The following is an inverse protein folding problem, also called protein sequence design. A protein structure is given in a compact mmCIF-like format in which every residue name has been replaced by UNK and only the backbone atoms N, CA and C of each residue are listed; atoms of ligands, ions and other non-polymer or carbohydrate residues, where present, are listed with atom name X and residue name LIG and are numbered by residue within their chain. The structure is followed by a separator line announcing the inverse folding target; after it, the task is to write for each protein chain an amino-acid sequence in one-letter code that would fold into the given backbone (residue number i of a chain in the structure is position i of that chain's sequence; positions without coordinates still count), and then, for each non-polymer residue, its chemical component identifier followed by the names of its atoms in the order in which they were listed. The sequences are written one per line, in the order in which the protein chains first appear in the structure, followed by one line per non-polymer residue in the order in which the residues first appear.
data_IF_629179610039
#
_entry.id   IF_629179610039
#
_cell.length_a   1.000
_cell.length_b   1.000
_cell.length_c   1.000
_cell.angle_alpha   90.00
_cell.angle_beta   90.00
_cell.angle_gamma   90.00
#
_symmetry.space_group_name_H-M   'P 1'
#
loop_
_entity.id
_entity.type
_entity.pdbx_description
1 polymer ?
#
# COMPACT_ATOMS: atom_id res chain seq x y z
N UNK A 1 -5.76 0.64 -40.44
CA UNK A 1 -4.37 1.10 -39.91
C UNK A 1 -4.02 1.09 -38.61
N UNK A 2 -2.35 0.71 -37.96
CA UNK A 2 -2.04 0.50 -36.83
C UNK A 2 -2.67 2.09 -35.42
N UNK A 3 -2.95 3.30 -36.29
CA UNK A 3 -3.75 4.48 -35.65
C UNK A 3 -4.76 4.13 -35.18
N UNK A 4 -5.77 3.45 -36.37
CA UNK A 4 -7.22 3.14 -36.03
C UNK A 4 -7.16 2.34 -34.89
N UNK A 5 -6.66 1.22 -34.52
CA UNK A 5 -6.49 0.27 -33.07
C UNK A 5 -6.18 0.96 -31.49
N UNK A 6 -5.24 2.38 -32.22
CA UNK A 6 -4.96 3.17 -31.55
C UNK A 6 -6.07 4.17 -30.51
N UNK A 7 -6.48 4.81 -31.50
CA UNK A 7 -8.17 5.62 -31.04
C UNK A 7 -9.30 4.94 -30.77
N UNK A 8 -9.06 3.61 -30.49
CA UNK A 8 -10.18 3.03 -30.19
C UNK A 8 -10.12 2.73 -28.67
N UNK A 9 -8.43 1.96 -28.09
CA UNK A 9 -8.29 1.96 -27.17
C UNK A 9 -8.31 3.20 -26.24
N UNK A 10 -7.93 4.55 -26.75
CA UNK A 10 -7.64 5.24 -25.89
C UNK A 10 -9.05 6.20 -25.30
N UNK A 11 -9.79 6.15 -26.59
CA UNK A 11 -11.57 6.66 -26.14
C UNK A 11 -12.22 5.37 -25.23
N UNK A 12 -11.78 4.31 -25.59
CA UNK A 12 -12.78 3.56 -24.56
C UNK A 12 -12.40 3.48 -23.02
N UNK A 13 -11.03 3.84 -23.15
CA UNK A 13 -10.13 4.53 -21.64
C UNK A 13 -10.33 5.67 -20.70
N UNK A 14 -10.72 6.45 -21.90
CA UNK A 14 -11.39 8.15 -21.57
C UNK A 14 -13.01 7.97 -20.91
N UNK A 15 -13.98 7.36 -22.03
CA UNK A 15 -15.11 7.04 -21.62
C UNK A 15 -15.89 6.53 -20.69
N UNK A 16 -14.48 5.16 -19.94
CA UNK A 16 -14.69 4.26 -19.02
C UNK A 16 -14.39 5.59 -18.02
N UNK A 17 -13.20 6.05 -17.87
CA UNK A 17 -12.69 7.23 -16.86
C UNK A 17 -13.92 8.51 -16.41
N UNK A 18 -14.70 8.57 -17.41
CA UNK A 18 -16.07 9.91 -17.50
C UNK A 18 -17.04 8.97 -16.87
N UNK A 19 -17.52 7.91 -17.35
CA UNK A 19 -18.37 7.07 -16.48
C UNK A 19 -18.27 6.84 -15.27
N UNK A 20 -16.85 6.85 -14.94
CA UNK A 20 -16.40 6.55 -13.64
C UNK A 20 -16.39 7.92 -12.65
N UNK A 21 -15.88 9.10 -13.19
CA UNK A 21 -16.47 10.47 -12.31
C UNK A 21 -17.48 10.92 -12.22
N UNK A 22 -18.99 10.71 -13.15
CA UNK A 22 -20.04 10.88 -12.91
C UNK A 22 -20.58 10.25 -11.50
N UNK A 23 -20.30 8.58 -11.22
CA UNK A 23 -20.52 8.18 -10.30
C UNK A 23 -19.58 9.42 -9.26
N UNK A 24 -20.82 10.39 -8.59
CA UNK A 24 -20.33 11.29 -7.66
C UNK A 24 -20.49 10.76 -6.17
N UNK A 25 -19.05 10.39 -6.07
CA UNK A 25 -18.74 9.84 -4.78
C UNK A 25 -19.56 10.57 -3.34
N UNK A 26 -20.23 11.38 -3.69
CA UNK A 26 -20.84 12.25 -2.33
C UNK A 26 -21.83 10.95 -1.92
N UNK A 27 -22.87 10.42 -2.63
CA UNK A 27 -24.04 9.25 -2.39
C UNK A 27 -23.21 7.85 -1.72
N UNK A 28 -22.01 7.67 -1.64
CA UNK A 28 -21.71 6.21 -1.14
C UNK A 28 -21.70 6.78 0.35
N UNK A 29 -22.33 5.88 1.27
CA UNK A 29 -22.59 5.99 2.42
C UNK A 29 -21.14 5.68 3.28
N UNK A 30 -20.00 6.54 3.31
CA UNK A 30 -18.86 6.27 3.69
C UNK A 30 -19.18 5.26 4.76
N UNK A 31 -18.80 3.86 4.88
CA UNK A 31 -18.59 2.82 6.11
C UNK A 31 -18.35 4.00 7.29
N UNK A 32 -19.26 3.81 8.32
CA UNK A 32 -19.51 4.49 9.57
C UNK A 32 -17.87 4.33 10.27
N UNK A 33 -17.42 5.42 9.77
CA UNK A 33 -15.50 6.13 10.32
C UNK A 33 -15.33 4.81 11.33
N UNK A 34 -14.33 4.13 11.27
CA UNK A 34 -13.95 3.12 12.53
C UNK A 34 -13.42 4.03 13.83
N UNK A 35 -14.09 4.48 14.51
CA UNK A 35 -14.67 5.72 15.11
C UNK A 35 -12.82 6.07 15.00
N UNK A 36 -12.57 7.48 14.87
CA UNK A 36 -10.91 7.78 14.54
C UNK A 36 -10.44 7.83 15.54
N UNK A 37 -10.93 7.98 16.77
CA UNK A 37 -10.45 7.04 18.48
C UNK A 37 -10.17 5.65 18.26
N UNK A 38 -10.21 4.49 17.87
CA UNK A 38 -10.06 3.32 17.37
C UNK A 38 -8.91 2.71 16.86
N UNK A 39 -8.74 3.48 15.82
CA UNK A 39 -7.71 3.50 14.57
C UNK A 39 -6.15 4.78 15.37
N UNK A 40 -6.76 5.75 15.95
CA UNK A 40 -5.45 6.23 16.98
C UNK A 40 -5.05 5.23 18.24
N UNK A 41 -5.57 4.81 18.68
CA UNK A 41 -5.76 3.58 20.01
C UNK A 41 -4.93 2.60 18.90
N UNK A 42 -5.36 2.01 18.08
CA UNK A 42 -4.32 0.92 17.39
C UNK A 42 -2.94 1.15 16.64
N UNK A 43 -2.41 2.64 16.94
CA UNK A 43 -1.09 2.74 16.93
C UNK A 43 -0.84 3.74 18.13
N UNK A 44 -0.44 2.40 18.70
CA UNK A 44 -0.56 2.91 20.64
C UNK A 44 1.42 3.03 20.89
N UNK A 45 1.77 4.31 20.17
CA UNK A 45 2.62 4.63 21.36
C UNK A 45 2.22 5.26 22.90
N UNK A 46 2.24 4.51 24.03
CA UNK A 46 1.26 4.52 25.29
C UNK A 46 1.12 5.66 25.43
N UNK A 47 0.20 6.37 25.68
CA UNK A 47 -0.48 7.21 26.30
C UNK A 47 0.75 8.11 27.12
N UNK A 48 0.83 9.47 27.81
CA UNK A 48 1.44 9.80 28.67
C UNK A 48 1.18 9.72 29.87
N UNK A 49 -0.11 9.42 30.07
CA UNK A 49 -0.45 8.65 31.33
C UNK A 49 -0.31 7.18 31.46
N UNK A 50 -0.08 6.32 30.53
CA UNK A 50 0.28 5.25 30.75
C UNK A 50 1.77 4.93 30.87
N UNK A 51 2.34 6.00 29.88
CA UNK A 51 3.94 6.18 30.11
C UNK A 51 4.40 6.17 32.15
N UNK A 52 3.63 7.25 32.55
CA UNK A 52 3.52 7.71 33.95
C UNK A 52 3.39 6.41 34.53
N UNK A 53 1.84 5.03 34.30
CA UNK A 53 1.73 4.16 34.97
C UNK A 53 2.53 3.34 34.88
N UNK A 54 3.34 2.97 33.57
CA UNK A 54 4.87 2.19 33.45
C UNK A 54 5.50 2.50 34.23
N UNK A 55 6.16 3.78 34.91
CA UNK A 55 7.29 4.16 35.15
C UNK A 55 7.79 4.68 33.98
N UNK A 56 7.96 5.60 33.90
CA UNK A 56 9.20 6.14 32.02
C UNK A 56 10.73 5.40 32.53
N UNK A 57 10.78 5.61 33.93
CA UNK A 57 12.15 5.05 34.21
C UNK A 57 12.40 3.46 33.97
N UNK A 58 11.45 2.69 33.75
CA UNK A 58 11.10 0.86 33.05
C UNK A 58 12.02 1.47 31.86
N UNK A 59 11.29 1.94 30.63
CA UNK A 59 11.70 1.77 29.27
C UNK A 59 13.40 2.28 29.01
N UNK A 60 13.47 0.73 28.39
CA UNK A 60 15.26 0.84 27.50
C UNK A 60 15.13 2.26 26.58
N UNK A 61 16.48 2.69 26.66
CA UNK A 61 16.52 3.56 25.01
C UNK A 61 16.12 3.49 23.74
N UNK A 62 15.70 2.25 23.50
CA UNK A 62 15.62 1.36 22.28
C UNK A 62 13.83 1.39 22.18
N UNK A 63 13.15 1.12 23.13
CA UNK A 63 12.14 1.28 23.26
C UNK A 63 11.60 2.64 22.71
N UNK A 64 11.93 3.92 23.77
CA UNK A 64 11.57 5.26 23.53
C UNK A 64 12.41 5.66 22.03
N UNK A 65 13.57 5.25 21.35
CA UNK A 65 13.49 5.28 20.24
C UNK A 65 12.75 4.96 18.93
N UNK A 66 11.95 3.59 19.55
CA UNK A 66 11.57 3.10 18.02
C UNK A 66 9.88 3.47 18.56
N UNK A 67 9.41 4.47 19.56
CA UNK A 67 8.31 4.33 19.36
C UNK A 67 8.05 5.96 19.35
N UNK A 68 9.28 7.06 19.06
CA UNK A 68 9.89 8.45 18.87
C UNK A 68 9.64 8.48 17.56
N UNK A 69 10.35 7.01 16.72
CA UNK A 69 10.13 7.01 15.31
C UNK A 69 8.94 6.35 15.02
N UNK A 70 7.57 5.62 15.25
CA UNK A 70 6.43 5.31 15.28
C UNK A 70 5.91 6.43 15.38
N UNK A 71 5.92 7.37 16.13
CA UNK A 71 5.08 8.51 16.23
C UNK A 71 5.19 9.38 15.13
N UNK A 72 6.75 9.77 14.53
CA UNK A 72 6.80 10.65 13.64
C UNK A 72 6.18 9.76 12.25
N UNK A 73 5.93 8.69 11.97
CA UNK A 73 5.66 7.94 11.11
C UNK A 73 4.24 7.77 11.28
N UNK A 74 3.44 7.77 12.07
CA UNK A 74 2.56 8.15 12.68
C UNK A 74 1.46 9.66 12.47
N UNK A 75 2.70 10.32 12.22
CA UNK A 75 2.08 12.07 11.90
C UNK A 75 0.95 12.17 10.92
N UNK A 76 0.14 12.89 10.88
CA UNK A 76 -0.75 13.17 10.37
C UNK A 76 0.20 14.08 8.91
N UNK A 77 1.35 14.26 9.19
CA UNK A 77 2.21 14.65 7.75
C UNK A 77 2.33 13.41 6.66
N UNK A 78 2.44 12.03 7.27
CA UNK A 78 2.56 11.00 6.34
C UNK A 78 1.23 10.80 5.53
N UNK A 79 0.08 10.60 6.58
CA UNK A 79 -0.96 10.20 5.58
C UNK A 79 -1.63 10.88 5.01
N UNK A 80 -1.34 12.55 4.62
CA UNK A 80 -1.51 13.30 4.14
C UNK A 80 -1.05 13.58 2.64
N UNK A 81 0.57 12.69 3.05
CA UNK A 81 1.46 12.81 1.73
C UNK A 81 0.82 11.22 1.02
N UNK A 82 0.45 10.55 1.61
CA UNK A 82 -0.23 9.03 1.02
C UNK A 82 -0.95 8.99 -0.60
N UNK A 83 -1.63 10.02 0.15
CA UNK A 83 -2.73 10.34 -1.40
C UNK A 83 -1.98 10.75 -2.94
N UNK A 84 -0.95 11.65 -2.63
CA UNK A 84 0.01 12.32 -2.91
C UNK A 84 1.26 11.14 -3.88
N UNK A 85 1.37 10.44 -2.73
CA UNK A 85 2.40 9.28 -3.29
C UNK A 85 1.58 8.42 -4.06
N UNK A 86 0.59 8.03 -3.96
CA UNK A 86 -0.30 7.01 -4.88
C UNK A 86 -0.40 7.71 -6.23
N UNK A 87 -0.54 8.84 -6.31
CA UNK A 87 -0.93 10.10 -7.49
C UNK A 87 0.84 9.87 -8.42
N UNK A 88 1.42 10.51 -7.75
CA UNK A 88 2.36 10.12 -8.32
C UNK A 88 3.42 8.73 -8.83
N UNK A 89 2.84 7.53 -8.30
CA UNK A 89 3.46 6.13 -8.58
C UNK A 89 2.49 6.06 -9.54
N UNK A 90 1.45 5.70 -9.64
CA UNK A 90 0.63 5.94 -10.63
C UNK A 90 1.15 6.24 -12.03
N UNK A 91 1.43 7.86 -12.04
CA UNK A 91 1.61 8.65 -12.86
C UNK A 91 2.84 8.43 -13.40
N UNK A 92 4.25 7.72 -12.76
CA UNK A 92 4.98 7.43 -12.86
C UNK A 92 5.23 6.26 -13.89
N UNK A 93 4.46 5.21 -13.58
CA UNK A 93 4.11 3.58 -13.54
C UNK A 93 3.21 3.85 -14.99
N UNK A 94 2.36 4.39 -15.77
CA UNK A 94 1.58 4.78 -16.59
C UNK A 94 2.66 5.43 -17.54
N UNK A 95 3.42 6.43 -17.40
CA UNK A 95 4.83 7.11 -18.34
C UNK A 95 5.50 6.08 -18.57
N UNK A 96 6.22 4.99 -17.75
CA UNK A 96 7.11 4.19 -17.62
C UNK A 96 6.12 3.19 -18.89
N UNK A 97 5.53 3.03 -18.44
CA UNK A 97 4.49 1.54 -19.55
C UNK A 97 4.61 2.10 -20.98
N UNK A 98 4.09 3.57 -21.13
CA UNK A 98 3.71 4.46 -22.05
C UNK A 98 5.47 4.41 -23.11
N UNK A 99 6.40 4.74 -22.26
CA UNK A 99 7.81 4.75 -22.80
C UNK A 99 8.12 3.41 -23.19
N UNK A 100 8.02 2.31 -22.39
CA UNK A 100 8.44 0.81 -22.53
C UNK A 100 7.76 0.22 -23.82
N UNK A 101 6.36 0.15 -23.90
CA UNK A 101 6.24 0.23 -24.69
C UNK A 101 6.36 1.14 -26.69
N UNK A 102 6.75 1.96 -26.47
CA UNK A 102 6.93 3.08 -27.71
C UNK A 102 5.75 3.94 -28.19
N UNK A 103 4.92 3.83 -27.15
CA UNK A 103 3.10 4.23 -27.49
C UNK A 103 3.65 5.75 -27.79
N UNK A 104 4.06 6.99 -27.03
CA UNK A 104 4.30 8.19 -26.83
C UNK A 104 5.26 8.64 -28.23
N UNK A 105 5.67 7.59 -28.70
CA UNK A 105 6.64 8.45 -30.04
C UNK A 105 7.73 9.26 -29.64
N UNK A 106 8.27 9.05 -28.29
CA UNK A 106 9.39 10.10 -28.12
C UNK A 106 10.08 8.92 -28.95
N UNK A 107 10.76 9.47 -30.23
CA UNK A 107 11.90 8.17 -30.99
C UNK A 107 13.13 8.54 -30.25
N UNK A 108 13.99 7.40 -30.39
CA UNK A 108 15.03 7.16 -29.04
C UNK A 108 16.09 7.50 -30.18
N UNK A 109 15.76 9.10 -30.54
CA UNK A 109 16.84 9.54 -31.79
C UNK A 109 18.15 9.70 -30.47
N UNK A 110 18.58 9.19 -29.14
CA UNK A 110 19.66 9.19 -28.69
C UNK A 110 20.15 8.27 -28.49
N UNK A 111 21.77 7.70 -28.04
CA UNK A 111 21.94 6.57 -27.37
C UNK A 111 21.94 6.33 -26.21
N UNK A 112 21.14 7.45 -25.15
CA UNK A 112 21.08 7.35 -24.02
C UNK A 112 19.53 7.30 -23.77
N UNK A 113 18.61 6.46 -24.07
CA UNK A 113 16.83 6.20 -23.14
C UNK A 113 16.88 7.11 -22.47
N UNK A 114 17.24 8.71 -22.34
CA UNK A 114 17.46 9.47 -21.32
C UNK A 114 15.96 9.09 -20.27
N UNK A 115 14.77 9.57 -21.04
CA UNK A 115 13.65 9.65 -20.23
C UNK A 115 13.13 7.70 -19.39
N UNK A 116 13.85 6.85 -20.53
CA UNK A 116 13.36 5.83 -19.80
C UNK A 116 14.11 5.45 -18.62
N UNK A 117 15.52 5.59 -18.28
CA UNK A 117 16.26 5.65 -17.12
C UNK A 117 15.28 6.81 -16.29
N UNK A 118 15.28 7.68 -16.48
CA UNK A 118 14.84 8.75 -15.28
C UNK A 118 13.46 8.04 -14.89
N UNK A 119 12.28 7.85 -15.65
CA UNK A 119 11.27 7.37 -15.34
C UNK A 119 11.27 6.21 -14.09
N UNK A 120 12.50 5.05 -14.71
CA UNK A 120 12.97 4.18 -13.70
C UNK A 120 13.15 4.44 -12.62
N UNK A 121 14.63 5.37 -12.16
CA UNK A 121 14.99 6.32 -10.72
C UNK A 121 14.18 7.09 -10.76
N UNK A 122 12.83 7.69 -10.91
CA UNK A 122 11.69 8.32 -10.12
C UNK A 122 10.81 6.79 -9.57
N UNK A 123 10.58 5.96 -10.56
CA UNK A 123 9.62 4.91 -9.77
C UNK A 123 10.16 4.27 -8.22
N UNK A 124 11.54 4.69 -8.79
CA UNK A 124 12.45 3.65 -7.74
C UNK A 124 12.66 4.49 -6.59
N UNK A 125 12.54 5.51 -7.05
CA UNK A 125 13.01 6.56 -5.37
C UNK A 125 11.37 6.89 -4.97
N UNK A 126 10.60 6.43 -5.56
CA UNK A 126 8.80 6.50 -4.65
C UNK A 126 8.99 5.35 -3.83
N UNK A 127 9.00 3.88 -4.71
CA UNK A 127 9.15 2.76 -4.26
C UNK A 127 10.11 2.92 -2.92
N UNK A 128 11.50 3.64 -2.75
CA UNK A 128 12.43 3.49 -1.95
C UNK A 128 11.34 4.26 -1.03
N UNK A 129 10.82 5.56 -1.15
CA UNK A 129 10.11 6.25 -0.02
C UNK A 129 9.26 5.25 0.60
N UNK A 130 8.60 4.38 0.09
CA UNK A 130 7.65 3.88 0.47
C UNK A 130 8.04 3.12 1.82
N UNK A 131 9.30 2.21 1.28
CA UNK A 131 9.87 1.65 2.02
C UNK A 131 10.51 2.22 3.18
N UNK A 132 10.80 3.01 2.85
CA UNK A 132 11.68 4.30 4.56
C UNK A 132 10.32 4.30 5.20
N UNK A 133 9.65 5.06 4.96
CA UNK A 133 8.19 5.51 5.90
C UNK A 133 8.15 4.14 6.91
N UNK A 134 8.23 2.91 6.51
CA UNK A 134 7.63 1.60 7.08
C UNK A 134 8.75 1.10 7.57
N UNK A 135 10.01 1.33 7.27
CA UNK A 135 11.56 0.71 8.32
C UNK A 135 11.02 1.05 9.88
N UNK A 136 10.57 2.14 10.28
CA UNK A 136 10.51 2.17 11.96
C UNK A 136 9.77 0.85 12.34
N UNK A 137 8.43 0.65 12.04
CA UNK A 137 7.70 -0.70 11.80
C UNK A 137 8.31 -1.97 11.43
N UNK A 138 8.95 -1.91 10.59
CA UNK A 138 9.26 -3.28 10.35
C UNK A 138 10.53 -3.21 11.12
N UNK A 139 11.56 -2.60 11.73
CA UNK A 139 12.19 -2.92 13.05
C UNK A 139 12.09 -3.10 14.58
N UNK A 140 10.56 -2.41 14.28
CA UNK A 140 10.17 -2.60 15.93
C UNK A 140 9.54 -4.31 15.95
N UNK A 141 8.66 -4.63 14.80
CA UNK A 141 8.07 -5.97 14.76
C UNK A 141 9.73 -6.65 14.82
N UNK A 142 10.77 -6.58 13.77
CA UNK A 142 11.92 -7.19 13.51
C UNK A 142 12.55 -7.64 15.41
N UNK A 143 12.62 -6.36 16.10
CA UNK A 143 13.27 -6.97 17.48
C UNK A 143 12.21 -7.43 18.26
N UNK A 144 10.57 -6.99 17.99
CA UNK A 144 10.02 -7.74 19.20
C UNK A 144 9.58 -9.44 19.00
N UNK A 145 9.69 -9.36 17.54
CA UNK A 145 9.67 -11.14 17.55
C UNK A 145 10.94 -11.90 17.49
N UNK A 146 11.78 -11.02 17.50
CA UNK A 146 13.75 -11.83 17.82
C UNK A 146 13.45 -11.96 19.52
N UNK A 147 13.43 -10.83 20.38
CA UNK A 147 13.33 -10.49 21.89
C UNK A 147 12.39 -11.78 22.41
N UNK A 148 11.59 -13.00 21.52
CA UNK A 148 11.00 -13.87 22.83
C UNK A 148 9.60 -13.82 23.22
N UNK A 149 9.63 -12.44 23.45
CA UNK A 149 8.07 -11.78 24.22
C UNK A 149 6.82 -12.01 23.46
N UNK A 150 7.36 -11.91 22.22
CA UNK A 150 5.96 -11.53 20.82
C UNK A 150 4.66 -12.88 21.74
N UNK A 151 3.92 -12.26 21.84
CA UNK A 151 2.21 -13.42 22.08
C UNK A 151 1.49 -12.84 21.20
N UNK A 152 0.29 -13.68 20.86
CA UNK A 152 -0.65 -13.47 20.12
C UNK A 152 -2.04 -12.53 21.15
N UNK A 153 -2.34 -11.50 20.26
CA UNK A 153 -3.12 -10.51 20.95
C UNK A 153 -2.65 -9.64 21.66
N UNK A 154 -1.51 -9.16 21.82
CA UNK A 154 -0.60 -8.34 22.72
C UNK A 154 0.33 -7.46 22.02
N UNK A 155 0.65 -6.14 22.43
CA UNK A 155 1.45 -5.56 21.83
C UNK A 155 2.78 -5.60 22.28
N UNK A 156 3.82 -4.28 21.52
CA UNK A 156 5.10 -4.29 22.05
C UNK A 156 5.73 -4.50 23.32
N UNK A 157 4.53 -4.13 24.07
CA UNK A 157 5.16 -3.97 25.78
C UNK A 157 4.29 -5.52 26.46
N UNK A 158 3.15 -6.13 25.85
CA UNK A 158 2.96 -7.12 26.36
C UNK A 158 1.46 -7.13 27.42
N UNK A 159 0.94 -5.66 27.12
CA UNK A 159 -0.36 -5.66 27.03
C UNK A 159 -1.45 -5.59 26.09
N UNK A 160 -2.83 -6.46 26.12
CA UNK A 160 -3.96 -6.66 25.08
C UNK A 160 -3.83 -5.44 23.39
N UNK A 161 -4.10 -5.93 22.75
CA UNK A 161 -4.17 -5.14 22.04
C UNK A 161 -4.94 -5.22 20.95
N UNK A 162 -6.11 -4.37 20.64
CA UNK A 162 -7.22 -4.24 19.86
C UNK A 162 -6.66 -4.57 18.10
N UNK A 163 -5.87 -3.84 18.07
CA UNK A 163 -4.80 -3.84 16.96
C UNK A 163 -4.83 -5.74 15.93
N UNK A 164 -5.45 -5.70 15.03
CA UNK A 164 -5.23 -7.01 14.18
C UNK A 164 -4.21 -7.46 14.05
N UNK A 165 -2.73 -6.41 13.81
CA UNK A 165 -1.68 -7.61 13.82
C UNK A 165 -1.73 -8.26 14.48
N UNK A 166 -1.52 -7.50 15.66
CA UNK A 166 -0.81 -8.60 17.30
C UNK A 166 -1.66 -10.07 17.61
N UNK A 167 -2.92 -9.81 16.61
CA UNK A 167 -3.79 -10.75 16.86
C UNK A 167 -3.02 -12.14 15.90
N UNK A 168 -2.39 -12.00 14.92
CA UNK A 168 -1.48 -12.86 13.94
C UNK A 168 -0.79 -13.75 14.70
N UNK A 169 -0.80 -15.34 14.85
CA UNK A 169 0.62 -15.45 15.52
C UNK A 169 2.14 -15.38 14.98
N UNK A 170 2.64 -15.60 15.90
CA UNK A 170 4.17 -15.07 16.12
C UNK A 170 4.71 -15.49 15.43
N UNK A 171 4.84 -16.26 14.85
CA UNK A 171 5.27 -17.62 13.76
C UNK A 171 4.83 -17.06 12.13
N UNK A 172 3.66 -16.08 12.05
CA UNK A 172 3.41 -16.05 10.98
C UNK A 172 3.60 -14.69 10.37
N UNK A 173 3.61 -13.70 12.03
CA UNK A 173 4.28 -12.39 11.76
C UNK A 173 5.85 -12.31 11.10
N UNK A 174 6.38 -13.37 11.96
CA UNK A 174 7.91 -13.22 11.68
C UNK A 174 8.12 -13.35 10.23
N UNK A 175 6.99 -14.41 9.19
CA UNK A 175 7.71 -14.27 8.12
C UNK A 175 7.44 -13.36 7.10
N UNK A 176 6.37 -12.62 7.51
CA UNK A 176 5.61 -11.32 6.87
C UNK A 176 7.07 -10.43 7.08
N UNK A 177 7.50 -10.64 8.02
CA UNK A 177 8.15 -9.24 8.50
C UNK A 177 9.61 -9.68 8.02
N UNK A 178 10.27 -11.19 7.79
CA UNK A 178 11.16 -11.48 6.81
C UNK A 178 11.13 -10.73 5.57
N UNK A 179 9.45 -11.02 4.99
CA UNK A 179 9.77 -10.36 3.54
C UNK A 179 9.46 -8.66 3.12
N UNK A 180 9.23 -8.45 4.34
CA UNK A 180 9.23 -6.78 4.77
C UNK A 180 10.66 -6.23 4.87
N UNK A 181 11.25 -6.74 5.72
CA UNK A 181 12.81 -6.47 5.82
C UNK A 181 13.75 -6.81 4.38
N UNK A 182 13.42 -7.44 4.01
CA UNK A 182 14.24 -8.40 2.68
C UNK A 182 13.61 -6.84 1.29
N UNK A 183 12.11 -7.17 1.41
CA UNK A 183 11.93 -5.69 0.65
C UNK A 183 12.46 -4.63 0.46
N UNK A 184 12.41 -4.15 2.12
CA UNK A 184 13.16 -2.74 2.27
C UNK A 184 15.07 -2.76 2.01
N UNK A 185 15.46 -3.83 2.00
CA UNK A 185 17.50 -3.84 2.14
C UNK A 185 17.08 -4.11 0.30
N UNK A 186 16.19 -4.72 -0.47
CA UNK A 186 16.71 -4.88 -1.48
C UNK A 186 16.12 -3.72 -2.45
N UNK A 187 14.96 -2.90 -1.89
CA UNK A 187 15.04 -1.61 -2.65
C UNK A 187 15.63 -0.39 -2.33
N UNK A 188 16.27 -0.65 -1.46
CA UNK A 188 17.88 0.14 -0.79
C UNK A 188 18.49 0.31 -1.49
N UNK A 189 19.14 -1.29 -1.62
CA UNK A 189 20.45 -1.52 -2.55
C UNK A 189 20.13 -1.22 -4.48
N UNK A 190 18.56 -1.64 -4.47
CA UNK A 190 18.09 -1.01 -5.87
C UNK A 190 18.16 0.32 -6.19
N UNK A 191 18.33 1.11 -4.96
CA UNK A 191 18.15 2.96 -5.32
C UNK A 191 19.47 3.13 -5.52
N UNK A 192 20.13 2.54 -4.86
CA UNK A 192 21.61 2.39 -4.60
C UNK A 192 22.43 2.59 -5.84
N UNK A 193 22.10 1.72 -6.41
CA UNK A 193 22.66 1.25 -7.84
C UNK A 193 22.04 2.16 -8.98
N UNK A 194 20.96 1.95 -9.19
CA UNK A 194 20.14 3.47 -9.52
C UNK A 194 20.67 4.93 -9.66
N UNK A 195 21.37 5.30 -8.08
CA UNK A 195 21.97 6.06 -8.19
C UNK A 195 23.69 6.58 -8.75
N UNK A 196 24.42 4.83 -8.27
CA UNK A 196 25.45 5.20 -9.13
C UNK A 196 25.65 4.84 -10.59
N UNK A 197 24.53 3.93 -10.75
CA UNK A 197 24.75 3.83 -12.70
C UNK A 197 23.64 4.98 -12.87
N UNK A 198 23.64 5.86 -13.27
CA UNK A 198 22.47 7.21 -13.54
C UNK A 198 22.12 7.52 -14.79
N UNK A 199 22.99 6.34 -15.85
CA UNK A 199 22.87 6.43 -17.11
C UNK A 199 22.04 5.40 -18.11
N UNK A 200 21.46 5.38 -19.13
CA UNK A 200 21.13 4.35 -19.42
C UNK A 200 22.18 2.76 -20.12
N UNK A 201 23.62 3.49 -20.31
CA UNK A 201 24.45 2.55 -20.88
C UNK A 201 24.88 1.76 -19.16
N UNK A 202 24.87 2.99 -18.27
CA UNK A 202 25.55 2.20 -17.17
C UNK A 202 24.41 1.43 -16.23
N UNK A 203 22.78 1.66 -16.75
CA UNK A 203 22.31 0.82 -15.61
C UNK A 203 21.73 -0.21 -16.80
N UNK A 204 21.49 -0.93 -17.99
CA UNK A 204 21.23 -1.47 -18.95
C UNK A 204 22.26 -2.29 -19.75
N UNK A 205 23.22 -1.87 -19.78
CA UNK A 205 23.81 -2.73 -20.69
C UNK A 205 25.18 -2.77 -20.35
N UNK A 206 26.56 -2.04 -19.22
CA UNK A 206 27.27 -2.54 -19.08
C UNK A 206 27.23 -3.27 -17.16
N UNK A 207 27.82 -4.29 -17.32
CA UNK A 207 27.73 -5.28 -16.34
C UNK A 207 28.76 -5.03 -14.99
N UNK A 208 28.09 -4.97 -14.04
CA UNK A 208 27.26 -5.86 -13.11
C UNK A 208 26.06 -5.23 -13.44
N UNK A 209 25.72 -4.31 -13.03
CA UNK A 209 24.53 -3.61 -13.21
C UNK A 209 23.27 -3.51 -13.93
N UNK A 210 23.55 -4.38 -15.53
CA UNK A 210 22.32 -4.22 -16.08
C UNK A 210 21.55 -5.85 -15.18
N UNK A 211 22.48 -6.68 -15.05
CA UNK A 211 22.42 -7.51 -14.57
C UNK A 211 21.35 -7.51 -12.90
N UNK A 212 21.66 -7.12 -12.39
CA UNK A 212 21.75 -6.66 -10.35
C UNK A 212 20.52 -5.71 -11.01
N UNK A 213 20.16 -5.06 -11.53
CA UNK A 213 19.13 -3.57 -11.23
C UNK A 213 17.54 -4.49 -11.94
N UNK A 214 17.52 -5.16 -12.46
CA UNK A 214 16.01 -6.19 -12.61
C UNK A 214 15.67 -7.02 -12.02
N UNK A 215 17.33 -8.00 -10.99
CA UNK A 215 17.18 -8.85 -10.02
C UNK A 215 16.58 -8.32 -8.77
N UNK A 216 17.40 -7.20 -8.63
CA UNK A 216 16.74 -6.29 -6.84
C UNK A 216 15.82 -5.44 -7.46
N UNK A 217 15.12 -5.39 -8.41
CA UNK A 217 13.44 -4.91 -8.21
C UNK A 217 12.45 -6.41 -8.19
N UNK A 218 13.03 -6.82 -8.98
CA UNK A 218 12.05 -8.17 -8.89
C UNK A 218 11.99 -8.53 -7.42
N UNK A 219 13.05 -8.78 -6.97
CA UNK A 219 12.95 -9.70 -5.97
C UNK A 219 12.80 -8.98 -4.83
N UNK A 220 12.94 -7.76 -4.65
CA UNK A 220 12.20 -6.52 -3.83
C UNK A 220 10.81 -6.57 -3.91
N UNK A 221 10.18 -6.07 -5.15
CA UNK A 221 8.52 -6.75 -5.58
C UNK A 221 7.83 -7.74 -5.36
N UNK A 222 8.66 -9.07 -5.47
CA UNK A 222 8.17 -10.25 -4.86
C UNK A 222 8.22 -10.25 -3.13
N UNK A 223 9.15 -9.24 -3.07
CA UNK A 223 9.15 -9.66 -1.32
C UNK A 223 8.03 -9.20 -0.80
N UNK A 224 8.13 -7.61 -0.96
CA UNK A 224 6.80 -7.01 -0.90
C UNK A 224 5.30 -7.37 -0.98
N UNK A 225 5.02 -7.89 -1.81
CA UNK A 225 3.93 -8.55 -2.74
C UNK A 225 3.88 -10.19 -1.61
N UNK A 226 4.72 -10.67 -1.62
CA UNK A 226 4.25 -12.07 -0.59
C UNK A 226 4.13 -11.68 1.50
N UNK A 227 4.51 -10.25 1.33
CA UNK A 227 4.27 -10.04 2.70
C UNK A 227 2.97 -9.19 2.43
N UNK A 228 2.34 -8.96 1.57
CA UNK A 228 1.04 -8.07 1.58
C UNK A 228 0.20 -9.34 1.26
N UNK A 229 0.30 -10.33 0.92
CA UNK A 229 -0.83 -11.49 0.29
C UNK A 229 -0.52 -11.98 1.35
N UNK A 230 0.45 -12.37 2.47
CA UNK A 230 0.39 -13.25 3.74
C UNK A 230 -0.33 -12.86 4.48
N UNK A 231 -0.01 -11.14 5.10
CA UNK A 231 -0.67 -10.25 5.98
C UNK A 231 -2.49 -10.46 5.56
N UNK A 232 -2.82 -10.33 4.41
CA UNK A 232 -4.39 -10.02 3.86
C UNK A 232 -5.02 -11.40 3.90
N UNK A 233 -4.17 -12.85 4.03
CA UNK A 233 -4.80 -13.81 4.38
C UNK A 233 -4.99 -14.13 5.30
N UNK A 234 -3.60 -13.67 6.58
CA UNK A 234 -4.34 -13.93 8.12
C UNK A 234 -4.95 -12.95 8.47
N UNK A 235 -4.80 -12.06 8.25
CA UNK A 235 -6.13 -10.56 8.50
C UNK A 235 -7.33 -10.77 8.55
N UNK A 236 -7.67 -11.82 6.75
CA UNK A 236 -9.07 -12.14 6.38
C UNK A 236 -9.19 -13.78 7.60
N UNK A 237 -8.41 -14.26 7.92
CA UNK A 237 -8.81 -15.65 8.55
C UNK A 237 -9.35 -15.05 10.01
N UNK A 238 -9.01 -13.81 11.14
CA UNK A 238 -8.62 -13.69 11.53
C UNK A 238 -10.11 -12.76 11.70
N UNK A 239 -10.68 -11.81 11.02
CA UNK A 239 -11.70 -11.30 10.37
C UNK A 239 -13.02 -12.15 10.42
N UNK A 240 -12.78 -13.66 9.87
CA UNK A 240 -14.03 -14.29 9.67
C UNK A 240 -14.51 -15.28 11.01
N UNK A 241 -13.03 -15.58 12.06
CA UNK A 241 -12.94 -15.98 12.95
C UNK A 241 -13.72 -15.26 14.01
N UNK A 242 -13.51 -13.86 14.33
CA UNK A 242 -13.97 -13.05 15.30
C UNK A 242 -14.86 -11.97 14.61
N UNK A 243 -15.73 -12.08 13.43
CA UNK A 243 -16.70 -11.17 12.69
C UNK A 243 -16.93 -10.03 13.77
N UNK A 244 -17.33 -10.36 15.09
CA UNK A 244 -17.81 -9.21 15.83
C UNK A 244 -17.33 -8.33 16.86
N UNK A 245 -15.51 -8.36 16.64
CA UNK A 245 -14.49 -7.95 16.83
C UNK A 245 -13.91 -7.27 16.03
N UNK A 246 -13.45 -7.68 14.89
CA UNK A 246 -13.07 -6.85 13.74
C UNK A 246 -13.66 -6.31 12.28
N UNK A 247 -13.75 -5.57 12.08
CA UNK A 247 -14.34 -4.77 10.77
C UNK A 247 -14.54 -5.60 9.93
N UNK A 248 -15.47 -5.44 8.82
CA UNK A 248 -14.98 -6.21 7.37
C UNK A 248 -13.80 -5.75 6.52
N UNK A 249 -12.43 -6.96 5.77
CA UNK A 249 -11.95 -6.76 5.20
C UNK A 249 -12.34 -5.63 4.05
N UNK A 250 -11.11 -5.43 3.08
CA UNK A 250 -12.06 -4.41 1.55
C UNK A 250 -12.73 -5.07 1.10
N UNK A 251 -12.32 -6.30 0.87
CA UNK A 251 -12.83 -7.35 -0.10
C UNK A 251 -14.99 -7.77 0.10
N UNK A 252 -14.67 -7.86 1.68
CA UNK A 252 -16.34 -7.74 2.48
C UNK A 252 -16.76 -6.47 1.83
N UNK A 253 -16.25 -5.32 1.99
CA UNK A 253 -16.81 -4.34 1.95
C UNK A 253 -17.28 -4.00 -0.03
N UNK A 254 -16.35 -4.21 -0.26
CA UNK A 254 -16.79 -4.02 -1.98
C UNK A 254 -17.80 -5.05 -2.26
N UNK A 255 -18.14 -5.95 -2.08
CA UNK A 255 -19.41 -7.46 -1.72
C UNK A 255 -20.53 -6.15 -1.51
N UNK A 256 -20.56 -5.93 -0.41
CA UNK A 256 -21.62 -5.28 0.63
C UNK A 256 -22.02 -4.40 -0.51
N UNK A 257 -20.59 -3.21 -0.83
CA UNK A 257 -21.19 -2.09 -1.57
C UNK A 257 -22.16 -2.69 -3.04
N UNK A 258 -21.37 -3.77 -4.01
CA UNK A 258 -21.79 -4.16 -5.16
C UNK A 258 -23.10 -4.66 -4.98
N UNK A 259 -23.81 -5.58 -3.97
CA UNK A 259 -25.17 -5.65 -3.33
C UNK A 259 -26.03 -4.83 -2.97
N UNK A 260 -25.55 -4.10 -2.62
CA UNK A 260 -26.42 -2.62 -2.23
C UNK A 260 -26.68 -1.79 -3.14
N UNK A 261 -25.70 -1.76 -4.63
CA UNK A 261 -25.92 -0.87 -5.95
C UNK A 261 -26.90 -1.52 -6.54
N UNK A 262 -26.46 -3.23 -6.31
CA UNK A 262 -27.94 -3.59 -7.34
C UNK A 262 -29.54 -3.71 -6.37
N UNK A 263 -29.70 -3.91 -5.11
CA UNK A 263 -31.04 -3.59 -4.73
C UNK A 263 -31.14 -2.30 -5.25
N UNK A 264 -30.46 -1.24 -5.38
CA UNK A 264 -31.33 -0.02 -5.53
C UNK A 264 -31.70 0.12 -6.77
N UNK A 265 -30.46 -0.15 -7.71
CA UNK A 265 -30.99 -0.27 -9.30
C UNK A 265 -32.28 -1.64 -9.44
N UNK A 266 -32.24 -2.28 -9.06
CA UNK A 266 -33.97 -3.30 -9.17
C UNK A 266 -35.01 -2.19 -8.42
N UNK A 267 -34.86 -1.53 -7.55
CA UNK A 267 -35.62 -0.68 -6.74
C UNK A 267 -35.77 0.51 -7.97
N UNK A 268 -35.57 1.31 -8.42
CA UNK A 268 -35.34 2.42 -9.09
C UNK A 268 -36.07 1.71 -10.54
N UNK A 269 -35.91 0.63 -11.24
CA UNK A 269 -36.19 -0.13 -12.19
C UNK A 269 -38.18 -0.81 -12.03
N UNK A 270 -37.85 -1.14 -10.71
CA UNK A 270 -39.63 -1.31 -10.02
C UNK A 270 -40.32 -0.30 -10.29
N UNK A 271 -39.78 0.70 -9.68
CA UNK A 271 -40.80 2.05 -9.22
C UNK A 271 -40.95 2.71 -11.02
N UNK A 272 -39.54 2.46 -11.85
CA UNK A 272 -39.85 2.98 -13.44
C UNK A 272 -40.87 2.26 -13.85
N UNK A 273 -41.18 0.77 -13.75
CA UNK A 273 -42.08 0.15 -14.73
C UNK A 273 -43.64 0.28 -13.97
N UNK A 274 -43.19 0.36 -12.28
CA UNK A 274 -44.57 0.87 -11.86
C UNK A 274 -45.26 1.73 -12.61
N UNK A 275 -44.78 2.83 -12.44
CA UNK A 275 -44.94 4.77 -13.30
C UNK A 275 -45.40 4.46 -14.42
N UNK A 276 -44.93 3.82 -15.73
CA UNK A 276 -44.73 3.27 -17.19
C UNK A 276 -46.64 2.48 -16.80
N UNK A 277 -46.70 1.55 -16.14
CA UNK A 277 -48.10 1.06 -15.88
C UNK A 277 -49.55 2.18 -15.63
N UNK A 278 -48.98 3.06 -15.21
CA UNK A 278 -50.05 3.98 -14.68
C UNK A 278 -50.66 4.94 -16.08
N UNK A 279 -49.47 4.97 -16.48
CA UNK A 279 -49.74 5.89 -18.14
C UNK A 279 -50.54 5.60 -18.86
N UNK A 280 -50.37 4.28 -18.80
CA UNK A 280 -51.46 3.08 -20.24
C UNK A 280 -52.71 2.88 -19.55
#
# INVERSE_FOLDING_TARGET
SRESRRSSLFDMVIDKAITFKELRLEELPVPARPNAKHVKDAFISPTEAELAALGRSRLTCYERGRDASLRVASSNVFTKLVPVWIVLVVVSFILFALMLLDLLGIEPESENQYWLEKSTQVLSGLFTYACGVTVPWRMANTFHLLGGKASVGKDFYGRPSPALWFAIPPRKRAYIVVFLVSNAVLQFAHQVLHITNNTYQSSFIDQPAASLLPLTMVTSGTAGFLAGALEFLEENKLRKAEPDKYPPGPVEVFKEARAKRKATLDEKRATKAADASIRV
#
